data_IF_991595383595
#
_entry.id   IF_991595383595
#
_cell.length_a   1.000
_cell.length_b   1.000
_cell.length_c   1.000
_cell.angle_alpha   90.00
_cell.angle_beta   90.00
_cell.angle_gamma   90.00
#
_symmetry.space_group_name_H-M   'P 1'
#
loop_
_entity.id
_entity.type
_entity.pdbx_description
1 polymer ?
#
# COMPACT_ATOMS: atom_id res chain seq x y z
N UNK A 1 -21.42 14.50 38.90
CA UNK A 1 -21.23 14.13 37.41
C UNK A 1 -19.88 14.45 37.34
N UNK A 2 -19.13 13.93 36.02
CA UNK A 2 -17.58 13.56 36.24
C UNK A 2 -16.67 14.79 36.24
N UNK A 3 -15.75 15.14 37.05
CA UNK A 3 -15.52 16.54 37.16
C UNK A 3 -14.53 16.54 36.04
N UNK A 4 -14.38 17.64 35.35
CA UNK A 4 -13.72 18.25 34.19
C UNK A 4 -12.29 19.51 34.62
N UNK A 5 -11.71 19.72 34.03
CA UNK A 5 -10.35 20.63 33.76
C UNK A 5 -10.03 21.13 32.51
N UNK A 6 -9.93 21.96 32.49
CA UNK A 6 -9.51 23.21 31.39
C UNK A 6 -7.92 22.96 31.32
N UNK A 7 -7.36 22.89 29.92
CA UNK A 7 -6.08 23.30 29.49
C UNK A 7 -5.59 24.81 29.43
N UNK A 8 -4.40 25.19 30.98
CA UNK A 8 -3.97 26.06 31.01
C UNK A 8 -3.80 27.03 29.82
N UNK A 9 -3.13 26.15 28.52
CA UNK A 9 -2.72 27.10 27.47
C UNK A 9 -3.83 27.16 26.36
N UNK A 10 -4.73 26.53 26.30
CA UNK A 10 -5.46 26.54 25.18
C UNK A 10 -6.95 26.60 25.17
N UNK A 11 -7.51 26.48 26.60
CA UNK A 11 -9.04 26.33 27.48
C UNK A 11 -9.57 25.34 27.00
N UNK A 12 -9.09 24.01 26.22
CA UNK A 12 -9.72 22.97 25.85
C UNK A 12 -10.00 22.07 27.17
N UNK A 13 -11.61 21.44 27.29
CA UNK A 13 -11.89 20.96 28.62
C UNK A 13 -11.59 19.53 28.54
N UNK A 14 -11.51 18.46 29.72
CA UNK A 14 -10.86 17.11 29.50
C UNK A 14 -11.95 16.86 30.87
N UNK A 15 -12.48 15.70 30.54
CA UNK A 15 -12.76 14.53 31.67
C UNK A 15 -11.37 14.11 32.58
N UNK A 16 -11.40 14.11 33.59
CA UNK A 16 -11.02 14.04 35.20
C UNK A 16 -10.46 12.47 34.95
N UNK A 17 -9.30 11.80 34.97
CA UNK A 17 -9.14 10.72 34.87
C UNK A 17 -8.34 10.39 36.54
N UNK A 18 -8.10 9.76 37.41
CA UNK A 18 -7.32 9.42 38.97
C UNK A 18 -5.69 9.40 38.28
N UNK A 19 -5.87 8.33 37.12
CA UNK A 19 -4.41 7.93 36.75
C UNK A 19 -3.16 9.10 35.89
N UNK A 20 -4.41 10.39 36.13
CA UNK A 20 -3.13 11.44 34.97
C UNK A 20 -2.96 12.56 36.31
N UNK A 21 -3.39 12.24 37.64
CA UNK A 21 -3.08 13.03 38.53
C UNK A 21 -1.85 12.99 39.05
N UNK A 22 -0.80 13.94 38.78
CA UNK A 22 0.60 14.26 39.55
C UNK A 22 1.64 13.83 38.35
N UNK A 23 1.01 13.17 36.98
CA UNK A 23 1.52 13.16 35.68
C UNK A 23 2.22 13.77 34.81
N UNK A 24 2.40 14.42 34.17
CA UNK A 24 2.35 15.17 32.60
C UNK A 24 1.88 14.85 31.36
N UNK A 25 1.01 15.63 31.39
CA UNK A 25 0.14 15.10 30.36
C UNK A 25 0.05 15.82 28.98
N UNK A 26 -0.12 15.32 27.82
CA UNK A 26 -0.51 16.36 26.45
C UNK A 26 -1.10 17.14 26.07
N UNK A 27 -1.81 18.49 26.20
CA UNK A 27 -3.17 18.61 25.45
C UNK A 27 -3.38 18.16 24.17
N UNK A 28 -3.99 17.73 23.57
CA UNK A 28 -4.73 16.81 22.31
C UNK A 28 -4.82 18.09 21.13
N UNK A 29 -5.24 19.06 21.61
CA UNK A 29 -5.06 20.36 21.10
C UNK A 29 -3.60 21.29 20.60
N UNK A 30 -3.30 21.72 21.93
CA UNK A 30 -2.06 22.24 21.51
C UNK A 30 -0.77 21.63 21.90
N UNK A 31 -0.73 20.85 22.14
CA UNK A 31 0.51 19.71 22.21
C UNK A 31 1.74 19.81 23.16
N UNK A 32 1.07 21.46 24.00
CA UNK A 32 1.76 21.28 25.20
C UNK A 32 1.58 20.60 26.38
N UNK A 33 2.69 20.71 27.36
CA UNK A 33 2.79 19.62 27.74
C UNK A 33 2.01 20.66 29.43
N UNK A 34 1.51 19.96 30.31
CA UNK A 34 0.90 20.42 31.54
C UNK A 34 0.94 19.41 32.53
N UNK A 35 1.01 19.45 34.01
CA UNK A 35 0.42 18.55 35.00
C UNK A 35 -0.52 19.08 36.03
N UNK A 36 -1.35 17.51 36.00
CA UNK A 36 -2.87 17.84 36.84
C UNK A 36 -2.43 17.78 38.39
N UNK A 37 -2.90 18.61 39.31
CA UNK A 37 -2.61 18.55 40.88
C UNK A 37 -4.38 17.88 40.92
N UNK A 38 -4.14 17.01 42.64
CA UNK A 38 -5.20 16.26 42.88
C UNK A 38 -6.35 17.55 42.88
N UNK A 39 -6.33 18.89 43.05
CA UNK A 39 -7.25 19.47 43.43
C UNK A 39 -7.67 19.86 41.99
N UNK A 40 -7.66 19.09 41.23
CA UNK A 40 -8.08 19.55 39.81
C UNK A 40 -7.61 20.62 38.88
N UNK A 41 -6.96 21.36 39.11
CA UNK A 41 -6.26 22.62 38.64
C UNK A 41 -4.83 22.10 38.02
N UNK A 42 -4.89 22.36 36.38
CA UNK A 42 -3.68 21.92 36.01
C UNK A 42 -2.64 22.84 35.31
N UNK A 43 -1.30 23.17 35.85
CA UNK A 43 -0.43 24.21 35.51
C UNK A 43 0.59 23.52 34.92
N UNK A 44 1.08 24.93 33.94
CA UNK A 44 2.22 24.57 33.44
C UNK A 44 3.41 23.91 33.88
N UNK A 45 4.12 23.04 33.22
CA UNK A 45 5.48 22.22 33.40
C UNK A 45 6.29 23.41 32.60
N UNK A 46 7.15 23.49 34.28
CA UNK A 46 8.32 24.55 32.82
C UNK A 46 9.02 23.12 32.35
N UNK A 47 9.53 23.06 30.80
CA UNK A 47 10.33 22.62 30.18
C UNK A 47 11.60 22.23 30.51
N UNK A 48 11.58 20.78 30.42
CA UNK A 48 12.79 20.33 31.43
C UNK A 48 14.27 20.25 30.62
N UNK A 49 15.07 20.92 31.74
CA UNK A 49 16.16 21.93 31.18
C UNK A 49 17.04 20.51 29.77
N UNK A 50 16.68 20.98 28.60
CA UNK A 50 17.52 20.20 27.64
C UNK A 50 18.65 19.72 27.70
N UNK A 51 18.63 18.28 27.86
CA UNK A 51 20.08 17.65 28.60
C UNK A 51 21.19 18.29 27.12
N UNK A 52 22.07 18.82 27.97
CA UNK A 52 23.50 19.32 27.40
C UNK A 52 23.68 18.10 26.10
N UNK A 53 23.78 18.77 25.02
CA UNK A 53 24.46 18.00 23.49
C UNK A 53 25.80 17.14 24.43
N UNK A 54 25.91 15.43 24.62
CA UNK A 54 26.43 14.94 24.61
C UNK A 54 28.08 15.18 23.80
N UNK A 55 29.43 16.11 24.05
CA UNK A 55 30.43 16.14 23.77
C UNK A 55 30.49 14.94 22.25
N UNK A 56 31.27 15.74 21.26
CA UNK A 56 31.18 14.53 19.71
C UNK A 56 32.40 13.33 20.46
N UNK A 57 32.87 12.45 20.61
CA UNK A 57 33.53 11.53 20.78
C UNK A 57 34.72 11.76 19.95
N UNK A 58 36.07 11.59 20.06
CA UNK A 58 37.15 11.66 19.14
C UNK A 58 37.41 10.46 17.93
N UNK A 59 37.25 11.05 16.82
CA UNK A 59 37.47 10.27 15.83
C UNK A 59 38.67 9.67 15.77
N UNK A 60 38.43 7.73 15.80
CA UNK A 60 39.08 7.31 15.29
C UNK A 60 40.17 7.88 14.75
N UNK A 61 42.38 7.41 15.19
CA UNK A 61 42.63 7.18 13.75
C UNK A 61 43.01 5.77 13.05
N UNK A 62 42.88 6.34 11.16
CA UNK A 62 43.15 5.28 10.58
C UNK A 62 44.07 4.61 11.03
N UNK A 63 43.53 3.11 11.35
CA UNK A 63 44.57 1.90 11.33
C UNK A 63 44.76 1.53 9.54
N UNK A 64 46.39 1.59 9.78
CA UNK A 64 46.60 0.75 8.05
C UNK A 64 46.33 -0.90 8.13
N UNK A 65 46.06 -1.51 6.90
CA UNK A 65 45.32 -2.84 6.82
C UNK A 65 46.75 -3.56 7.02
N UNK A 66 46.86 -4.59 8.02
CA UNK A 66 47.84 -5.71 8.37
C UNK A 66 47.18 -7.12 7.45
N UNK A 67 48.45 -7.78 7.23
CA UNK A 67 48.30 -8.51 6.17
C UNK A 67 47.31 -10.17 6.81
N UNK A 68 46.77 -10.87 5.94
CA UNK A 68 45.61 -11.84 6.34
C UNK A 68 46.21 -12.56 6.72
N UNK A 69 45.58 -13.81 7.35
CA UNK A 69 46.40 -14.88 8.01
C UNK A 69 45.29 -16.15 7.68
N UNK A 70 45.82 -16.86 7.21
CA UNK A 70 44.86 -18.34 6.44
C UNK A 70 44.18 -18.80 6.84
N UNK A 71 42.91 -19.60 6.62
CA UNK A 71 41.76 -20.01 7.40
C UNK A 71 42.34 -21.25 8.02
N UNK A 72 41.64 -21.17 9.34
CA UNK A 72 41.18 -22.34 10.72
C UNK A 72 40.00 -22.79 10.39
N UNK A 73 39.97 -24.38 10.43
CA UNK A 73 38.61 -25.04 10.11
C UNK A 73 38.20 -25.08 11.33
N UNK A 74 36.72 -25.33 10.46
CA UNK A 74 35.42 -24.90 11.86
C UNK A 74 35.17 -26.33 12.00
N UNK A 75 34.75 -26.44 13.65
CA UNK A 75 34.06 -27.67 14.04
C UNK A 75 33.02 -27.63 13.79
N UNK A 76 32.62 -28.72 13.21
CA UNK A 76 31.29 -29.89 13.38
C UNK A 76 30.39 -29.88 14.29
N UNK A 77 29.26 -29.99 14.13
CA UNK A 77 27.50 -29.38 15.59
C UNK A 77 27.24 -30.84 14.85
N UNK A 78 26.96 -31.09 15.92
CA UNK A 78 25.86 -32.90 15.86
C UNK A 78 24.00 -32.74 15.16
N UNK A 79 23.65 -33.24 14.76
CA UNK A 79 22.57 -33.50 14.43
C UNK A 79 21.61 -33.62 15.15
N UNK A 80 20.31 -33.09 15.88
CA UNK A 80 19.27 -33.66 16.44
C UNK A 80 17.86 -34.93 15.64
N UNK A 81 18.07 -35.19 15.91
CA UNK A 81 16.81 -36.44 15.67
C UNK A 81 14.95 -36.01 15.82
N UNK A 82 14.25 -36.48 14.78
CA UNK A 82 12.77 -36.40 14.56
C UNK A 82 12.69 -36.42 15.65
N UNK A 83 11.14 -35.56 16.19
CA UNK A 83 10.21 -35.88 17.04
C UNK A 83 8.83 -36.62 16.18
N UNK A 84 8.22 -37.46 16.95
CA UNK A 84 7.36 -37.48 16.25
C UNK A 84 5.86 -36.89 16.68
N UNK A 85 4.94 -36.31 15.62
CA UNK A 85 3.81 -35.55 16.10
C UNK A 85 2.55 -36.09 15.84
N UNK A 86 2.03 -36.57 16.75
CA UNK A 86 0.62 -37.59 16.95
C UNK A 86 -0.66 -36.20 16.61
N UNK A 87 -1.50 -36.88 15.60
CA UNK A 87 -2.35 -35.70 15.41
C UNK A 87 -3.68 -35.93 15.84
N UNK A 88 -4.35 -35.05 16.37
CA UNK A 88 -5.63 -35.46 16.94
C UNK A 88 -6.91 -34.94 15.89
N UNK A 89 -7.71 -35.70 16.36
CA UNK A 89 -9.17 -36.15 15.29
C UNK A 89 -9.78 -35.07 15.92
N UNK A 90 -10.51 -34.77 14.50
CA UNK A 90 -11.98 -33.35 14.57
C UNK A 90 -13.20 -34.06 15.32
N UNK A 91 -13.52 -33.55 16.36
CA UNK A 91 -14.84 -33.58 16.41
C UNK A 91 -15.97 -32.58 16.44
N UNK A 92 -17.17 -32.61 15.60
CA UNK A 92 -17.92 -31.86 15.60
C UNK A 92 -18.89 -31.35 16.16
N UNK A 93 -19.35 -30.04 16.24
CA UNK A 93 -19.64 -29.36 17.18
C UNK A 93 -20.21 -27.82 17.38
N UNK A 94 -19.08 -26.84 16.56
CA UNK A 94 -19.40 -25.91 17.27
C UNK A 94 -19.57 -24.39 15.94
N UNK A 95 -20.72 -24.69 14.94
CA UNK A 95 -20.89 -23.94 13.79
C UNK A 95 -22.00 -23.16 14.13
N UNK A 96 -22.64 -23.06 15.42
CA UNK A 96 -23.97 -22.96 15.59
C UNK A 96 -23.59 -21.51 16.38
N UNK A 97 -22.27 -21.84 17.35
CA UNK A 97 -22.50 -20.26 17.98
C UNK A 97 -21.39 -19.37 17.49
N UNK A 98 -20.55 -19.82 16.35
CA UNK A 98 -19.98 -18.77 15.58
C UNK A 98 -20.69 -17.56 14.78
N UNK A 99 -22.27 -18.32 13.57
CA UNK A 99 -23.46 -17.53 13.37
C UNK A 99 -24.13 -16.66 14.35
N UNK A 100 -24.18 -16.99 15.44
CA UNK A 100 -25.27 -16.27 16.76
C UNK A 100 -24.00 -15.03 17.05
N UNK A 101 -22.67 -14.77 16.87
CA UNK A 101 -21.39 -13.87 17.10
C UNK A 101 -21.58 -13.21 15.95
N UNK A 102 -21.36 -13.56 14.66
CA UNK A 102 -21.61 -12.76 13.42
C UNK A 102 -22.81 -12.00 13.30
N UNK A 103 -24.01 -12.13 13.91
CA UNK A 103 -25.11 -11.73 13.52
C UNK A 103 -25.21 -10.16 14.93
N UNK A 104 -25.19 -10.42 15.93
CA UNK A 104 -24.62 -9.59 16.70
C UNK A 104 -23.74 -8.24 16.51
N UNK A 105 -22.36 -8.86 16.01
CA UNK A 105 -21.36 -7.77 15.31
C UNK A 105 -22.26 -7.07 14.36
N UNK A 106 -22.57 -7.63 13.48
CA UNK A 106 -23.61 -6.74 12.21
C UNK A 106 -24.28 -5.59 12.85
N UNK A 107 -24.80 -5.67 13.71
CA UNK A 107 -26.20 -5.22 14.38
C UNK A 107 -25.66 -4.17 15.39
N UNK A 108 -24.30 -4.22 16.01
CA UNK A 108 -23.74 -3.24 16.56
C UNK A 108 -22.83 -2.21 15.86
N UNK A 109 -22.65 -2.75 14.37
CA UNK A 109 -22.21 -1.86 13.74
C UNK A 109 -23.10 -1.40 12.79
N UNK A 110 -24.28 -1.26 12.41
CA UNK A 110 -25.42 -0.44 12.05
C UNK A 110 -25.55 0.42 12.82
N UNK A 111 -25.78 0.31 14.37
CA UNK A 111 -25.79 0.98 15.32
C UNK A 111 -24.96 2.11 15.24
N UNK A 112 -23.69 2.22 15.12
CA UNK A 112 -22.73 2.88 15.25
C UNK A 112 -22.34 3.55 13.59
N UNK A 113 -22.89 3.32 12.88
CA UNK A 113 -23.02 4.34 11.74
C UNK A 113 -24.38 4.93 12.02
N UNK A 114 -25.51 4.42 11.99
CA UNK A 114 -26.94 5.47 12.57
C UNK A 114 -26.55 6.21 13.60
N UNK A 115 -25.74 5.93 14.71
CA UNK A 115 -25.03 6.88 15.36
C UNK A 115 -24.17 8.20 14.89
N UNK A 116 -22.99 7.71 14.00
CA UNK A 116 -22.57 8.68 13.19
C UNK A 116 -23.43 9.84 12.61
N UNK A 117 -23.93 8.50 11.72
CA UNK A 117 -24.90 9.75 10.48
C UNK A 117 -25.86 11.06 11.86
N UNK A 118 -26.30 10.68 12.64
CA UNK A 118 -27.06 11.48 13.55
C UNK A 118 -26.27 12.80 13.87
N UNK A 119 -24.79 12.48 14.36
CA UNK A 119 -23.91 13.96 14.76
C UNK A 119 -23.51 14.54 13.84
N UNK A 120 -23.13 14.00 13.09
CA UNK A 120 -22.98 14.56 11.71
C UNK A 120 -23.89 15.54 11.07
N UNK A 121 -25.18 14.88 11.12
CA UNK A 121 -26.50 15.87 10.32
C UNK A 121 -26.84 16.81 11.19
N UNK A 122 -26.64 16.63 12.83
CA UNK A 122 -26.66 17.69 13.84
C UNK A 122 -25.52 18.61 14.09
N UNK A 123 -24.23 18.35 13.29
CA UNK A 123 -23.11 19.43 13.12
C UNK A 123 -23.12 20.59 12.00
N UNK A 124 -24.03 19.37 10.53
CA UNK A 124 -23.85 20.89 9.48
C UNK A 124 -25.21 21.21 9.68
N UNK A 125 -26.63 21.13 9.98
CA UNK A 125 -27.19 22.03 10.62
C UNK A 125 -26.91 23.17 11.69
N UNK A 126 -26.44 22.74 12.72
CA UNK A 126 -25.38 23.99 13.53
C UNK A 126 -24.26 24.72 12.47
N UNK A 127 -23.89 24.58 11.69
CA UNK A 127 -22.70 25.06 10.78
C UNK A 127 -24.12 25.95 9.62
N UNK A 128 -25.02 25.43 9.29
CA UNK A 128 -25.86 26.53 8.61
C UNK A 128 -26.60 27.31 9.01
N UNK A 129 -26.69 27.06 10.81
CA UNK A 129 -27.23 28.24 11.66
C UNK A 129 -25.93 28.96 11.35
N UNK A 130 -24.79 28.66 11.78
CA UNK A 130 -23.87 29.75 11.94
C UNK A 130 -23.80 30.65 10.61
N UNK A 131 -23.94 30.07 9.50
CA UNK A 131 -23.98 30.72 8.19
C UNK A 131 -24.86 31.73 7.71
N UNK A 132 -26.35 31.32 8.42
CA UNK A 132 -27.52 32.51 8.22
C UNK A 132 -27.59 33.76 9.09
N UNK A 133 -26.67 33.50 10.34
CA UNK A 133 -26.35 34.34 11.50
C UNK A 133 -25.42 35.04 11.24
N UNK A 134 -24.69 34.98 10.29
CA UNK A 134 -23.53 35.95 9.45
C UNK A 134 -23.84 36.28 8.15
N UNK A 135 -24.81 35.69 7.62
CA UNK A 135 -25.29 36.30 6.75
C UNK A 135 -26.34 38.03 6.75
N UNK A 136 -26.98 37.44 7.89
CA UNK A 136 -27.66 38.03 8.45
C UNK A 136 -27.49 39.41 9.19
N UNK A 137 -26.25 39.36 10.06
CA UNK A 137 -25.55 40.39 10.31
C UNK A 137 -24.16 41.01 9.29
N UNK A 138 -24.38 40.57 8.63
CA UNK A 138 -23.53 41.17 7.34
C UNK A 138 -24.54 42.27 6.29
N UNK A 139 -26.05 41.70 6.70
CA UNK A 139 -27.03 42.48 5.58
C UNK A 139 -27.40 43.47 6.84
N UNK A 140 -27.65 43.22 8.30
CA UNK A 140 -27.84 44.58 9.14
C UNK A 140 -26.51 45.64 9.04
N UNK A 141 -25.60 44.95 9.01
CA UNK A 141 -24.25 45.93 8.99
C UNK A 141 -24.11 46.92 7.55
N UNK A 142 -24.53 46.47 6.43
CA UNK A 142 -24.85 47.09 5.36
C UNK A 142 -25.95 48.40 5.30
N UNK A 143 -27.09 47.13 5.97
CA UNK A 143 -28.29 48.75 5.93
C UNK A 143 -27.85 50.18 7.25
N UNK A 144 -27.33 49.99 8.11
CA UNK A 144 -26.95 50.86 9.39
C UNK A 144 -26.06 52.03 8.39
N UNK A 145 -24.86 51.21 8.07
CA UNK A 145 -24.22 52.31 6.73
C UNK A 145 -24.86 52.93 5.47
N UNK A 146 -25.78 52.35 5.21
CA UNK A 146 -26.99 53.09 4.17
C UNK A 146 -27.57 53.97 4.74
N UNK A 147 -28.45 54.02 6.12
CA UNK A 147 -28.83 54.57 6.40
C UNK A 147 -28.22 56.31 7.28
N UNK A 148 -26.88 55.89 7.31
CA UNK A 148 -26.38 57.31 7.69
C UNK A 148 -25.62 58.04 6.66
N UNK A 149 -26.22 57.67 5.13
CA UNK A 149 -25.39 58.56 4.61
C UNK A 149 -26.59 59.81 3.66
N UNK A 150 -27.88 59.79 4.51
CA UNK A 150 -28.59 60.62 4.09
C UNK A 150 -28.75 61.98 4.95
N UNK A 151 -27.80 62.29 5.46
CA UNK A 151 -27.96 63.49 6.48
C UNK A 151 -26.54 64.80 6.42
N UNK A 152 -26.42 64.89 5.29
CA UNK A 152 -25.81 66.34 4.85
C UNK A 152 -26.18 66.63 3.24
N UNK A 153 -27.07 67.35 3.37
CA UNK A 153 -27.76 68.67 2.41
C UNK A 153 -26.57 69.46 2.34
N UNK A 154 -25.40 68.83 1.66
CA UNK A 154 -24.60 69.88 0.86
C UNK A 154 -24.80 70.24 -0.35
N UNK A 155 -25.12 71.54 -0.89
CA UNK A 155 -25.16 72.12 -2.14
C UNK A 155 -24.75 71.27 -3.52
N UNK A 156 -25.38 70.80 -4.36
CA UNK A 156 -25.20 70.24 -5.36
C UNK A 156 -24.84 71.25 -6.82
N UNK A 157 -23.20 71.63 -6.25
CA UNK A 157 -22.75 72.09 -7.12
C UNK A 157 -22.73 70.91 -8.37
N UNK A 158 -22.81 71.68 -10.18
CA UNK A 158 -22.73 70.27 -11.08
C UNK A 158 -21.31 69.83 -11.24
N UNK A 159 -21.54 68.82 -10.01
CA UNK A 159 -20.22 67.83 -10.85
C UNK A 159 -19.93 67.61 -12.41
N UNK A 160 -19.92 68.20 -12.99
CA UNK A 160 -19.03 67.51 -14.41
C UNK A 160 -19.29 65.98 -14.50
N UNK A 161 -20.09 65.23 -15.27
CA UNK A 161 -19.82 63.53 -15.41
C UNK A 161 -18.84 63.39 -16.22
N UNK A 162 -16.88 64.11 -15.83
CA UNK A 162 -16.11 63.25 -16.49
C UNK A 162 -16.49 61.85 -17.01
N UNK A 163 -16.48 61.62 -17.82
CA UNK A 163 -16.33 60.34 -18.25
C UNK A 163 -15.17 59.14 -17.92
N UNK A 164 -14.45 59.04 -16.50
CA UNK A 164 -13.48 58.42 -15.94
C UNK A 164 -14.23 57.08 -15.50
N UNK A 165 -15.59 57.28 -15.00
CA UNK A 165 -16.19 56.03 -14.62
C UNK A 165 -16.12 54.28 -15.20
N UNK A 166 -16.05 54.70 -16.53
CA UNK A 166 -16.28 53.46 -17.60
C UNK A 166 -14.68 53.34 -17.98
N UNK A 167 -13.82 53.77 -17.94
CA UNK A 167 -12.07 53.50 -18.09
C UNK A 167 -12.04 52.42 -16.40
N UNK A 168 -12.31 53.21 -15.36
CA UNK A 168 -12.21 52.50 -14.39
C UNK A 168 -12.95 51.09 -14.07
N UNK A 169 -14.13 50.90 -14.89
CA UNK A 169 -14.88 49.72 -14.44
C UNK A 169 -14.84 48.69 -15.94
N UNK A 170 -13.74 49.23 -17.38
CA UNK A 170 -12.92 47.78 -17.90
C UNK A 170 -11.58 47.65 -17.34
N UNK A 171 -11.03 48.64 -16.21
CA UNK A 171 -9.67 47.78 -16.12
C UNK A 171 -10.24 46.99 -15.27
N UNK A 172 -10.80 46.92 -14.02
CA UNK A 172 -11.50 46.56 -13.21
C UNK A 172 -11.98 45.27 -13.70
N UNK A 173 -12.77 45.05 -14.62
CA UNK A 173 -12.86 43.44 -14.87
C UNK A 173 -12.24 43.35 -15.85
N UNK A 174 -11.04 43.52 -16.61
CA UNK A 174 -9.79 43.27 -17.14
C UNK A 174 -9.19 42.29 -16.37
N UNK A 175 -9.06 43.30 -15.29
CA UNK A 175 -8.13 42.99 -13.69
C UNK A 175 -8.53 41.00 -13.51
N UNK A 176 -10.44 41.37 -12.70
CA UNK A 176 -10.81 39.90 -12.48
C UNK A 176 -11.17 39.26 -13.78
N UNK A 177 -10.83 39.16 -14.60
CA UNK A 177 -10.70 37.98 -15.60
C UNK A 177 -9.22 37.51 -15.38
N UNK A 178 -8.15 38.22 -15.47
CA UNK A 178 -6.80 38.00 -15.53
C UNK A 178 -6.68 37.33 -14.39
N UNK A 179 -7.17 37.25 -12.98
CA UNK A 179 -7.38 36.50 -11.16
C UNK A 179 -8.08 35.13 -12.00
N UNK A 180 -8.98 35.41 -12.81
CA UNK A 180 -9.81 33.97 -12.92
C UNK A 180 -8.83 32.96 -13.84
N UNK A 181 -8.02 33.64 -14.89
CA UNK A 181 -7.50 33.07 -15.53
C UNK A 181 -6.34 32.18 -14.85
N UNK A 182 -5.67 32.93 -13.79
CA UNK A 182 -4.28 32.54 -12.77
C UNK A 182 -5.28 31.39 -12.08
N UNK A 183 -6.29 31.66 -11.47
CA UNK A 183 -6.84 30.65 -10.52
C UNK A 183 -6.84 29.03 -11.46
N UNK A 184 -7.86 29.79 -12.52
CA UNK A 184 -8.21 28.17 -13.43
C UNK A 184 -6.54 27.15 -13.63
N UNK A 185 -5.44 28.20 -13.94
CA UNK A 185 -4.43 27.62 -14.21
C UNK A 185 -3.72 27.14 -13.19
N UNK A 186 -3.83 27.65 -11.99
CA UNK A 186 -3.16 27.20 -10.62
C UNK A 186 -4.19 25.73 -10.43
N UNK A 187 -5.73 25.94 -10.83
CA UNK A 187 -6.51 24.39 -10.58
C UNK A 187 -5.97 23.37 -11.29
N UNK A 188 -5.71 23.66 -12.52
CA UNK A 188 -5.38 22.69 -14.00
C UNK A 188 -3.71 21.82 -12.94
N UNK A 189 -2.69 23.01 -12.82
CA UNK A 189 -1.41 22.38 -11.82
C UNK A 189 -1.96 21.80 -11.55
N UNK A 190 -2.37 22.01 -9.99
CA UNK A 190 -2.97 21.24 -8.87
C UNK A 190 -3.58 20.01 -9.39
N UNK A 191 -4.52 19.88 -10.17
CA UNK A 191 -5.17 18.84 -10.57
C UNK A 191 -4.16 17.67 -11.66
N UNK A 192 -3.07 18.19 -12.14
CA UNK A 192 -2.46 17.66 -13.27
C UNK A 192 -1.60 16.75 -12.16
N UNK A 193 -1.04 17.18 -10.90
CA UNK A 193 -0.07 16.85 -9.98
C UNK A 193 -0.68 15.90 -9.28
N UNK A 194 -2.07 15.76 -8.80
CA UNK A 194 -3.11 14.92 -8.28
C UNK A 194 -3.31 13.72 -9.39
N UNK A 195 -3.06 13.71 -10.52
CA UNK A 195 -3.31 12.30 -11.93
C UNK A 195 -2.04 11.72 -10.97
N UNK A 196 -1.95 11.17 -10.04
CA UNK A 196 -0.81 9.89 -9.83
C UNK A 196 -0.77 8.93 -10.64
N UNK A 197 0.68 8.61 -11.04
CA UNK A 197 0.76 7.41 -12.30
C UNK A 197 0.36 6.91 -11.63
N UNK A 198 0.14 5.30 -12.74
CA UNK A 198 -1.13 3.97 -12.27
C UNK A 198 -0.34 3.24 -11.63
N UNK A 199 1.33 3.17 -11.90
CA UNK A 199 1.94 2.87 -10.98
C UNK A 199 2.25 3.49 -9.50
N UNK A 200 2.46 4.80 -9.33
CA UNK A 200 2.01 4.58 -7.68
C UNK A 200 1.14 4.38 -6.62
N UNK A 201 -0.64 4.48 -7.72
CA UNK A 201 -1.54 3.95 -7.51
C UNK A 201 -1.48 2.61 -6.83
N UNK A 202 -0.58 1.77 -7.83
CA UNK A 202 -0.44 0.32 -7.23
C UNK A 202 0.28 0.24 -6.46
N UNK A 203 1.34 0.90 -6.12
CA UNK A 203 2.50 0.83 -4.81
C UNK A 203 1.72 1.67 -3.65
N UNK A 204 1.14 2.25 -3.96
CA UNK A 204 -0.03 2.85 -2.81
C UNK A 204 -1.04 1.69 -2.29
N UNK A 205 -1.21 1.12 -3.24
CA UNK A 205 -2.61 -0.01 -3.09
C UNK A 205 -1.74 -1.68 -1.85
N UNK A 206 -0.63 -1.68 -2.56
CA UNK A 206 0.10 -2.74 -1.87
C UNK A 206 0.22 -2.38 -0.42
N UNK A 207 0.40 -1.26 0.03
CA UNK A 207 0.99 -0.67 1.00
C UNK A 207 -0.16 -0.46 2.45
N UNK A 208 -1.25 -0.37 1.59
CA UNK A 208 -2.22 -0.17 2.47
C UNK A 208 -2.92 -0.84 3.29
N UNK A 209 -2.70 -0.50 4.84
CA UNK A 209 -2.88 -1.57 5.68
C UNK A 209 -4.74 -1.75 5.48
N UNK A 210 -4.73 -2.92 5.44
CA UNK A 210 -6.54 -3.23 5.77
C UNK A 210 -6.68 -2.99 6.82
N UNK A 211 -7.71 -2.07 7.44
CA UNK A 211 -8.38 -1.49 8.46
C UNK A 211 -9.03 -2.42 9.35
N UNK A 212 -9.12 -3.32 8.91
CA UNK A 212 -9.88 -4.61 9.72
C UNK A 212 -9.01 -5.70 10.12
N UNK A 213 -8.00 -6.07 10.15
CA UNK A 213 -7.08 -6.99 10.24
C UNK A 213 -6.35 -6.66 11.89
N UNK A 214 -7.28 -6.05 12.58
CA UNK A 214 -6.97 -6.26 14.16
C UNK A 214 -6.60 -7.54 14.76
N UNK A 215 -7.17 -8.68 14.24
CA UNK A 215 -7.61 -9.37 14.88
C UNK A 215 -6.58 -10.73 15.05
N UNK A 216 -5.89 -10.61 13.64
CA UNK A 216 -4.94 -11.80 13.52
C UNK A 216 -3.49 -11.03 12.45
N UNK A 217 -2.27 -11.06 13.31
CA UNK A 217 -0.98 -10.17 12.98
C UNK A 217 -0.50 -10.86 12.08
N UNK A 218 -0.88 -12.43 12.48
CA UNK A 218 0.44 -13.16 11.28
C UNK A 218 -0.33 -13.12 9.46
N UNK A 219 -1.86 -12.84 9.56
CA UNK A 219 -2.56 -12.40 8.44
C UNK A 219 -2.19 -11.36 8.00
N UNK A 220 -2.19 -10.75 8.57
CA UNK A 220 -1.47 -9.18 8.03
C UNK A 220 -0.34 -9.39 7.16
N UNK A 221 0.59 -9.70 7.57
CA UNK A 221 1.77 -9.64 6.60
C UNK A 221 1.31 -10.52 5.65
N UNK A 222 0.79 -12.30 5.77
CA UNK A 222 0.19 -12.63 4.63
C UNK A 222 -0.39 -12.00 3.46
N UNK A 223 -1.67 -11.60 3.70
CA UNK A 223 -1.87 -10.63 3.42
C UNK A 223 -1.47 -9.39 1.68
N UNK A 224 -0.42 -8.93 2.75
CA UNK A 224 0.05 -7.67 2.42
C UNK A 224 1.31 -8.37 1.41
N UNK A 225 2.00 -9.64 1.36
CA UNK A 225 2.53 -10.65 0.52
C UNK A 225 2.11 -11.09 -0.47
N UNK A 226 0.70 -11.48 -0.47
CA UNK A 226 0.03 -12.39 -1.38
C UNK A 226 -0.74 -11.36 -2.52
N UNK A 227 -0.15 -9.66 -2.37
CA UNK A 227 -0.58 -8.83 -2.93
C UNK A 227 0.45 -8.61 -4.46
N UNK A 228 1.44 -9.21 -3.79
CA UNK A 228 2.73 -9.47 -5.25
C UNK A 228 2.07 -10.66 -5.72
N UNK A 229 2.96 -10.79 -6.58
CA UNK A 229 2.82 -11.85 -8.08
C UNK A 229 3.92 -12.92 -7.22
N UNK A 230 4.93 -12.66 -6.96
CA UNK A 230 6.37 -13.17 -6.70
C UNK A 230 6.11 -13.71 -4.79
N UNK A 231 6.88 -14.33 -4.77
CA UNK A 231 6.26 -14.80 -3.09
C UNK A 231 6.79 -13.69 -1.99
N UNK A 232 8.12 -14.01 -1.20
CA UNK A 232 8.64 -13.42 -0.64
C UNK A 232 8.84 -11.61 -0.45
N UNK A 233 7.83 -11.01 -0.89
CA UNK A 233 7.87 -10.00 -0.97
C UNK A 233 7.97 -8.94 0.53
N UNK A 234 8.46 -8.02 0.57
CA UNK A 234 9.05 -7.78 1.61
C UNK A 234 6.93 -6.71 1.89
N UNK A 235 6.75 -7.00 3.43
CA UNK A 235 6.01 -6.24 3.62
C UNK A 235 5.76 -4.96 4.33
N UNK A 236 5.49 -4.06 2.98
CA UNK A 236 5.70 -2.82 3.27
C UNK A 236 4.58 -1.80 3.46
N UNK A 237 4.36 -1.11 4.89
CA UNK A 237 3.10 -0.77 5.43
C UNK A 237 3.67 1.03 4.71
N UNK A 238 4.79 1.58 4.34
CA UNK A 238 4.88 3.22 3.87
C UNK A 238 5.45 2.97 3.01
N UNK A 239 5.84 3.28 1.88
CA UNK A 239 6.49 3.36 0.70
C UNK A 239 8.03 4.49 0.99
N UNK A 240 7.25 5.35 1.88
CA UNK A 240 8.30 6.82 2.31
C UNK A 240 8.98 7.54 0.95
N UNK A 241 9.63 7.68 0.72
CA UNK A 241 10.36 7.96 -0.98
C UNK A 241 10.62 6.89 -2.22
N UNK A 242 9.13 7.21 -3.20
CA UNK A 242 9.62 6.17 -4.19
C UNK A 242 10.09 6.84 -5.43
N UNK A 243 11.20 6.30 -6.13
CA UNK A 243 11.60 6.65 -7.62
C UNK A 243 11.36 5.18 -8.38
N UNK A 244 10.01 5.05 -9.65
CA UNK A 244 10.08 4.81 -10.53
C UNK A 244 11.68 4.83 -11.85
N UNK A 245 11.90 3.83 -11.79
CA UNK A 245 12.63 3.40 -13.19
C UNK A 245 12.30 3.23 -14.73
N UNK A 246 12.92 2.83 -15.37
CA UNK A 246 12.71 3.09 -16.92
C UNK A 246 11.82 2.01 -16.83
N UNK A 247 10.56 1.87 -18.00
CA UNK A 247 9.93 0.32 -18.33
C UNK A 247 10.53 -0.45 -19.09
N UNK A 248 10.58 -1.80 -18.65
CA UNK A 248 11.12 -2.83 -19.90
C UNK A 248 10.10 -3.63 -20.61
N UNK A 249 10.58 -3.55 -22.01
CA UNK A 249 9.16 -4.49 -22.38
C UNK A 249 8.93 -5.78 -22.92
N UNK A 250 9.02 -7.01 -22.68
CA UNK A 250 9.12 -8.20 -22.80
C UNK A 250 8.53 -8.56 -24.23
N UNK A 251 8.78 -8.47 -25.27
CA UNK A 251 7.71 -8.95 -26.83
C UNK A 251 7.29 -10.24 -26.37
N UNK A 252 6.16 -11.02 -26.18
CA UNK A 252 6.01 -12.35 -26.21
C UNK A 252 5.17 -12.89 -27.53
N UNK A 253 4.77 -12.25 -28.79
CA UNK A 253 4.21 -12.60 -29.61
C UNK A 253 5.10 -13.34 -29.99
N UNK A 254 6.61 -13.98 -30.73
CA UNK A 254 7.07 -15.11 -30.67
C UNK A 254 6.63 -16.09 -29.70
N UNK A 255 6.61 -15.92 -28.24
CA UNK A 255 6.55 -17.09 -27.47
C UNK A 255 5.42 -17.70 -27.26
N UNK A 256 4.10 -16.92 -28.23
CA UNK A 256 2.79 -17.61 -28.07
C UNK A 256 2.43 -18.99 -28.64
N UNK A 257 3.72 -19.08 -30.05
CA UNK A 257 3.43 -20.41 -30.95
C UNK A 257 4.24 -21.49 -29.91
N UNK A 258 5.22 -21.34 -29.26
CA UNK A 258 5.80 -22.49 -28.71
C UNK A 258 5.01 -22.73 -27.39
N UNK A 259 4.43 -21.84 -26.59
CA UNK A 259 3.55 -22.08 -25.43
C UNK A 259 2.37 -22.85 -26.04
N UNK A 260 1.50 -22.35 -27.05
CA UNK A 260 0.36 -23.23 -27.59
C UNK A 260 0.98 -25.19 -27.78
N UNK A 261 1.99 -24.95 -27.91
CA UNK A 261 2.53 -26.39 -27.54
C UNK A 261 1.93 -27.13 -26.25
N UNK A 262 1.87 -26.71 -25.11
CA UNK A 262 1.81 -26.78 -23.59
C UNK A 262 0.42 -26.62 -23.43
N UNK A 263 -0.38 -26.70 -24.19
CA UNK A 263 -1.75 -25.92 -24.08
C UNK A 263 -2.74 -27.04 -23.68
N UNK A 264 -3.29 -27.48 -22.72
CA UNK A 264 -3.63 -28.85 -21.76
C UNK A 264 -2.89 -29.53 -20.89
N UNK A 265 -1.57 -29.06 -21.22
CA UNK A 265 -0.64 -30.00 -20.07
C UNK A 265 -0.27 -29.32 -19.04
N UNK A 266 -0.22 -30.28 -17.93
CA UNK A 266 0.33 -29.94 -16.16
C UNK A 266 1.42 -29.94 -16.50
N UNK A 267 2.14 -29.20 -15.82
CA UNK A 267 3.39 -29.33 -15.41
C UNK A 267 3.52 -30.07 -13.80
N UNK A 268 4.17 -31.15 -14.22
CA UNK A 268 4.94 -31.64 -12.85
C UNK A 268 6.06 -31.69 -12.10
N UNK A 269 6.65 -30.90 -11.24
CA UNK A 269 7.69 -30.83 -10.58
C UNK A 269 8.89 -31.84 -10.54
N UNK A 270 8.04 -33.13 -10.02
CA UNK A 270 8.71 -34.45 -9.82
C UNK A 270 9.88 -34.35 -11.15
N UNK A 271 9.03 -34.30 -12.25
CA UNK A 271 9.36 -35.00 -13.54
C UNK A 271 10.31 -33.88 -14.13
N UNK A 272 10.27 -32.72 -13.97
CA UNK A 272 10.44 -31.37 -14.75
C UNK A 272 10.22 -31.65 -16.38
N UNK A 273 8.53 -32.37 -16.35
CA UNK A 273 7.65 -32.27 -17.62
C UNK A 273 6.19 -31.68 -17.66
N UNK A 274 6.27 -31.31 -18.87
CA UNK A 274 4.75 -30.67 -18.78
C UNK A 274 4.11 -32.02 -19.82
N UNK A 275 2.95 -32.81 -19.00
CA UNK A 275 2.20 -33.47 -19.13
C UNK A 275 0.87 -33.68 -19.23
N UNK A 276 0.07 -34.64 -19.72
CA UNK A 276 -1.67 -34.39 -19.84
C UNK A 276 -2.44 -34.83 -18.54
N UNK A 277 -3.06 -33.98 -17.76
CA UNK A 277 -3.54 -34.45 -16.55
C UNK A 277 -4.09 -35.43 -16.04
N UNK A 278 -4.99 -35.96 -17.46
CA UNK A 278 -5.27 -37.10 -17.62
C UNK A 278 -4.29 -38.77 -17.19
N UNK A 279 -3.53 -38.50 -17.74
CA UNK A 279 -2.30 -39.46 -17.94
C UNK A 279 -1.08 -39.00 -16.57
N UNK A 280 -1.69 -38.62 -15.61
CA UNK A 280 -0.30 -38.67 -15.12
C UNK A 280 0.00 -39.70 -14.03
N UNK A 281 -1.29 -40.41 -13.98
CA UNK A 281 -0.66 -41.73 -12.91
C UNK A 281 -0.09 -42.96 -14.24
N UNK A 282 -0.25 -42.89 -15.41
CA UNK A 282 0.26 -43.92 -16.42
C UNK A 282 1.73 -43.45 -16.27
N UNK A 283 2.05 -41.75 -16.39
CA UNK A 283 3.36 -41.36 -16.72
C UNK A 283 4.09 -42.00 -15.46
N UNK A 284 3.64 -41.55 -13.66
CA UNK A 284 4.28 -42.09 -12.50
C UNK A 284 4.33 -43.53 -12.57
N UNK A 285 3.68 -44.25 -13.39
CA UNK A 285 3.90 -45.43 -13.27
C UNK A 285 5.09 -46.06 -14.15
N UNK A 286 5.03 -45.83 -15.37
CA UNK A 286 6.01 -45.85 -16.05
C UNK A 286 7.52 -45.21 -16.32
N UNK A 287 7.51 -43.93 -15.57
CA UNK A 287 8.69 -43.61 -14.76
C UNK A 287 9.75 -44.37 -13.89
N UNK A 288 10.79 -44.46 -14.38
CA UNK A 288 12.14 -44.97 -14.02
C UNK A 288 12.84 -43.96 -13.41
N UNK A 289 12.87 -43.76 -12.24
CA UNK A 289 14.14 -42.53 -11.98
C UNK A 289 15.51 -42.87 -12.08
N UNK A 290 15.83 -44.04 -12.44
CA UNK A 290 17.13 -44.66 -12.63
C UNK A 290 17.74 -44.17 -14.26
N UNK A 291 16.92 -43.84 -15.07
CA UNK A 291 16.90 -43.68 -16.76
C UNK A 291 17.25 -42.13 -16.81
N UNK A 292 17.85 -41.94 -17.52
CA UNK A 292 17.91 -40.76 -18.56
C UNK A 292 16.42 -39.92 -18.95
N UNK A 293 16.26 -38.80 -18.48
CA UNK A 293 15.59 -38.29 -18.78
C UNK A 293 14.65 -38.41 -20.75
N UNK A 294 15.67 -38.18 -21.63
CA UNK A 294 15.09 -38.76 -23.23
C UNK A 294 15.19 -39.92 -22.65
N UNK A 295 15.40 -41.25 -21.88
CA UNK A 295 15.02 -42.65 -22.59
C UNK A 295 13.58 -42.75 -22.18
N UNK A 296 13.38 -42.04 -20.64
CA UNK A 296 11.92 -42.02 -20.28
C UNK A 296 11.08 -40.77 -20.94
N UNK A 297 11.42 -40.12 -21.70
CA UNK A 297 10.85 -39.18 -22.70
C UNK A 297 10.30 -39.84 -23.88
N UNK A 298 11.15 -41.10 -24.30
CA UNK A 298 10.97 -41.79 -25.40
C UNK A 298 10.11 -42.81 -25.51
N UNK A 299 10.29 -43.91 -24.14
CA UNK A 299 9.49 -44.83 -23.33
C UNK A 299 7.73 -44.59 -23.52
N UNK A 300 7.71 -42.98 -22.83
CA UNK A 300 6.46 -42.48 -22.94
C UNK A 300 6.43 -41.79 -24.47
N UNK A 301 7.05 -41.49 -25.19
CA UNK A 301 6.27 -41.83 -26.46
C UNK A 301 5.86 -42.78 -27.21
N UNK A 302 6.69 -43.87 -27.35
CA UNK A 302 6.49 -45.51 -27.53
C UNK A 302 4.76 -45.78 -26.66
N UNK A 303 3.86 -44.89 -25.86
CA UNK A 303 2.55 -44.75 -25.20
C UNK A 303 2.26 -44.26 -25.91
N UNK A 304 2.31 -43.66 -26.88
CA UNK A 304 1.36 -42.08 -27.46
C UNK A 304 0.62 -41.13 -26.33
N UNK A 305 2.05 -41.07 -25.35
CA UNK A 305 2.09 -39.81 -24.40
C UNK A 305 2.40 -38.92 -25.00
N UNK A 306 1.86 -37.58 -24.92
CA UNK A 306 2.62 -36.36 -24.92
C UNK A 306 3.34 -35.56 -24.31
N UNK A 307 4.32 -35.33 -24.08
CA UNK A 307 5.10 -35.13 -23.37
C UNK A 307 6.00 -33.65 -23.47
N UNK A 308 6.76 -32.44 -23.25
CA UNK A 308 7.06 -31.49 -23.19
C UNK A 308 7.96 -31.54 -22.29
N UNK A 309 9.67 -31.72 -22.57
CA UNK A 309 10.52 -31.45 -21.43
C UNK A 309 11.01 -30.07 -20.71
N UNK A 310 10.57 -29.74 -19.76
CA UNK A 310 10.95 -28.27 -19.20
C UNK A 310 12.47 -27.68 -19.87
N UNK A 311 13.10 -28.43 -20.10
CA UNK A 311 14.59 -28.12 -20.81
C UNK A 311 14.54 -27.64 -21.93
N UNK A 312 13.49 -28.51 -22.66
CA UNK A 312 13.00 -28.39 -24.43
C UNK A 312 12.17 -26.96 -24.61
N UNK A 313 11.53 -27.00 -23.89
CA UNK A 313 10.25 -25.56 -23.42
C UNK A 313 11.29 -24.35 -23.86
N UNK A 314 11.95 -24.33 -22.24
CA UNK A 314 13.49 -23.28 -22.29
C UNK A 314 13.95 -23.15 -23.71
N UNK A 315 14.16 -23.58 -24.00
CA UNK A 315 15.07 -23.79 -25.01
C UNK A 315 14.66 -22.80 -26.40
N UNK A 316 13.41 -23.78 -26.68
CA UNK A 316 12.55 -22.96 -27.49
C UNK A 316 11.63 -21.60 -27.48
N UNK A 317 11.95 -21.09 -26.36
CA UNK A 317 11.32 -20.03 -25.87
C UNK A 317 12.92 -18.68 -26.07
N UNK A 318 13.71 -19.91 -25.27
CA UNK A 318 15.07 -18.70 -26.35
C UNK A 318 15.69 -18.65 -27.16
N UNK A 319 15.23 -19.18 -28.11
CA UNK A 319 15.19 -19.39 -29.69
C UNK A 319 14.21 -18.51 -30.37
N UNK A 320 12.88 -18.23 -29.73
CA UNK A 320 11.90 -17.39 -29.60
C UNK A 320 11.96 -15.76 -29.39
N UNK A 321 13.82 -15.52 -28.80
CA UNK A 321 14.04 -14.12 -28.43
C UNK A 321 13.96 -13.68 -26.94
N UNK A 322 13.77 -14.64 -25.97
CA UNK A 322 13.34 -14.19 -24.67
C UNK A 322 15.18 -14.46 -24.40
N UNK A 323 14.96 -13.73 -23.45
CA UNK A 323 16.22 -13.89 -22.55
C UNK A 323 16.29 -14.73 -21.36
N UNK A 324 17.16 -15.05 -20.52
CA UNK A 324 17.04 -16.14 -19.41
C UNK A 324 16.61 -15.70 -18.47
N UNK A 325 16.53 -14.43 -18.13
CA UNK A 325 15.75 -13.80 -17.03
C UNK A 325 14.49 -13.73 -17.23
N UNK A 326 14.28 -13.03 -18.30
CA UNK A 326 12.48 -13.11 -18.92
C UNK A 326 11.75 -14.25 -19.14
N UNK A 327 12.66 -15.50 -19.36
CA UNK A 327 12.23 -16.54 -19.11
C UNK A 327 12.00 -17.35 -18.33
N UNK A 328 12.89 -17.21 -17.03
CA UNK A 328 12.61 -17.78 -15.43
C UNK A 328 11.21 -16.67 -15.06
N UNK A 329 11.44 -15.55 -15.18
CA UNK A 329 9.99 -14.40 -14.89
C UNK A 329 8.83 -15.28 -15.46
N UNK A 330 9.21 -15.61 -16.89
CA UNK A 330 7.39 -16.31 -17.28
C UNK A 330 7.51 -17.47 -16.31
N UNK A 331 8.23 -18.44 -16.79
CA UNK A 331 8.30 -19.51 -16.09
C UNK A 331 7.77 -19.65 -14.55
N UNK A 332 8.29 -18.47 -13.71
CA UNK A 332 7.46 -18.28 -12.34
C UNK A 332 6.39 -18.04 -12.13
N UNK A 333 5.68 -17.05 -13.30
CA UNK A 333 4.65 -16.65 -13.34
C UNK A 333 3.45 -17.89 -13.96
N UNK A 334 3.82 -18.70 -14.82
CA UNK A 334 3.00 -19.87 -15.33
C UNK A 334 3.11 -21.12 -14.29
N UNK A 335 4.30 -20.90 -13.47
CA UNK A 335 4.30 -22.37 -12.58
C UNK A 335 3.57 -22.16 -11.08
N UNK A 336 3.58 -20.66 -10.68
CA UNK A 336 3.05 -20.40 -9.29
C UNK A 336 1.58 -19.91 -9.47
N UNK A 337 1.13 -21.07 -8.56
CA UNK A 337 -0.20 -20.26 -8.08
C UNK A 337 -0.95 -19.21 -7.90
N UNK A 338 -1.36 -17.97 -8.33
CA UNK A 338 -1.86 -16.76 -7.61
C UNK A 338 -2.78 -17.07 -6.82
N UNK A 339 -1.85 -16.23 -5.49
CA UNK A 339 -2.88 -16.12 -4.20
C UNK A 339 -3.86 -15.14 -4.17
N UNK A 340 -4.43 -14.27 -5.62
CA UNK A 340 -4.85 -12.79 -4.89
C UNK A 340 -6.17 -12.99 -4.89
N UNK A 341 -6.84 -12.71 -3.81
CA UNK A 341 -7.90 -13.24 -3.48
C UNK A 341 -8.84 -12.26 -4.52
N UNK A 342 -8.69 -10.74 -4.82
CA UNK A 342 -9.82 -10.27 -5.69
C UNK A 342 -9.43 -10.73 -7.31
N UNK A 343 -8.43 -11.48 -8.06
CA UNK A 343 -8.08 -12.55 -8.65
C UNK A 343 -8.27 -13.65 -8.99
N UNK A 344 -8.85 -14.78 -7.98
CA UNK A 344 -8.99 -15.87 -8.00
C UNK A 344 -8.19 -16.47 -9.57
N UNK A 345 -7.45 -17.65 -9.59
CA UNK A 345 -6.11 -18.03 -10.09
C UNK A 345 -6.40 -18.15 -11.44
N UNK A 346 -6.52 -16.99 -12.36
CA UNK A 346 -6.92 -16.66 -13.45
C UNK A 346 -5.52 -16.49 -14.14
N UNK A 347 -3.97 -16.01 -13.86
CA UNK A 347 -2.85 -15.65 -14.19
C UNK A 347 -2.18 -16.84 -14.50
N UNK A 348 -1.93 -17.35 -14.03
CA UNK A 348 -0.90 -19.01 -14.14
C UNK A 348 -2.43 -19.94 -15.06
N UNK A 349 -3.42 -20.01 -15.14
CA UNK A 349 -3.93 -20.95 -15.94
C UNK A 349 -4.51 -20.57 -17.01
N UNK A 350 -4.63 -18.71 -17.34
CA UNK A 350 -4.58 -18.27 -19.09
C UNK A 350 -3.40 -18.28 -19.29
N UNK A 351 -2.19 -17.96 -18.79
CA UNK A 351 -0.81 -17.98 -19.73
C UNK A 351 -0.35 -19.52 -19.64
N UNK A 352 -0.80 -20.73 -19.12
CA UNK A 352 -0.81 -22.23 -19.36
C UNK A 352 -1.90 -22.33 -20.64
N UNK A 353 -3.40 -22.15 -20.50
CA UNK A 353 -4.15 -22.19 -21.57
C UNK A 353 -3.39 -21.36 -23.17
N UNK A 354 -2.03 -21.02 -23.11
CA UNK A 354 -1.81 -20.17 -23.94
C UNK A 354 -2.58 -19.08 -24.66
N UNK A 355 -3.34 -18.22 -23.83
CA UNK A 355 -3.72 -17.72 -23.50
C UNK A 355 -2.46 -16.17 -22.90
N UNK A 356 -1.68 -15.46 -23.87
CA UNK A 356 -0.43 -14.61 -23.67
C UNK A 356 -1.18 -13.64 -23.74
N UNK A 357 -0.21 -12.47 -23.18
CA UNK A 357 -0.31 -10.82 -23.57
C UNK A 357 0.69 -10.98 -24.59
N UNK A 358 0.24 -9.93 -25.43
CA UNK A 358 1.26 -9.16 -26.34
C UNK A 358 2.84 -8.65 -26.02
N UNK A 359 2.77 -8.23 -24.87
CA UNK A 359 3.98 -7.85 -24.32
C UNK A 359 3.92 -7.93 -22.52
N UNK A 360 4.61 -7.61 -21.89
CA UNK A 360 4.82 -7.39 -20.11
C UNK A 360 6.01 -6.19 -20.16
N UNK A 361 5.35 -5.17 -19.44
CA UNK A 361 6.09 -4.40 -19.30
C UNK A 361 6.62 -4.57 -17.65
N UNK A 362 8.09 -4.04 -17.36
CA UNK A 362 8.21 -4.56 -16.53
C UNK A 362 8.81 -2.70 -15.96
N UNK A 363 8.64 -2.33 -14.67
CA UNK A 363 9.09 -1.28 -14.22
C UNK A 363 9.73 -1.36 -13.07
N UNK A 364 11.08 -1.33 -12.52
CA UNK A 364 11.78 -1.29 -11.53
C UNK A 364 11.45 0.07 -10.90
N UNK A 365 11.62 0.21 -9.21
CA UNK A 365 11.02 0.51 -8.53
C UNK A 365 11.87 0.53 -7.30
N UNK A 366 12.35 1.58 -6.66
CA UNK A 366 13.58 1.97 -5.77
C UNK A 366 13.14 2.59 -4.85
N UNK A 367 12.46 2.48 -3.57
CA UNK A 367 12.66 4.27 -2.83
C UNK A 367 13.47 3.67 -0.93
N UNK A 368 13.56 4.53 -0.52
CA UNK A 368 14.46 4.86 0.66
C UNK A 368 13.17 5.60 2.18
N UNK A 369 13.24 5.03 2.89
CA UNK A 369 12.80 5.14 4.02
C UNK A 369 11.12 4.09 4.11
N UNK A 370 11.37 3.16 3.52
CA UNK A 370 9.94 2.35 3.59
C UNK A 370 9.75 1.80 5.01
N UNK A 371 8.18 1.37 5.78
CA UNK A 371 8.29 1.03 6.13
C UNK A 371 7.83 -0.75 6.39
N UNK A 372 8.86 -1.53 7.01
CA UNK A 372 8.09 -2.60 6.96
C UNK A 372 7.87 -3.73 8.15
N UNK A 373 6.49 -3.81 8.16
CA UNK A 373 6.38 -4.78 8.99
C UNK A 373 7.18 -6.13 9.41
N UNK A 374 7.47 -6.19 10.45
CA UNK A 374 8.45 -7.46 11.50
C UNK A 374 7.76 -8.34 11.92
N UNK A 375 7.37 -9.36 11.62
CA UNK A 375 6.89 -9.79 13.34
C UNK A 375 8.20 -10.66 14.13
N UNK A 376 7.85 -10.05 15.25
CA UNK A 376 8.58 -10.49 16.29
C UNK A 376 7.97 -11.93 17.22
N UNK A 377 7.41 -12.29 16.78
CA UNK A 377 5.82 -13.52 17.43
C UNK A 377 5.21 -12.86 18.13
N UNK A 378 5.49 -12.17 19.06
CA UNK A 378 4.23 -11.54 19.98
C UNK A 378 4.03 -9.61 20.10
N UNK A 379 4.80 -8.99 18.72
CA UNK A 379 4.75 -8.10 18.87
C UNK A 379 5.08 -7.45 17.37
N UNK A 380 4.35 -6.95 16.47
CA UNK A 380 5.01 -6.33 15.08
C UNK A 380 5.85 -5.24 15.56
N UNK A 381 6.76 -4.88 14.90
CA UNK A 381 7.51 -3.91 14.57
C UNK A 381 7.92 -3.10 13.24
N UNK A 382 7.70 -2.03 13.19
CA UNK A 382 7.97 -1.38 11.76
C UNK A 382 9.43 -0.82 12.12
N UNK A 383 9.72 -1.24 11.02
CA UNK A 383 11.37 -1.10 10.65
C UNK A 383 11.28 -0.18 9.26
N UNK A 384 11.96 1.02 9.25
CA UNK A 384 12.67 1.74 8.52
C UNK A 384 13.81 0.99 7.20
N UNK A 385 13.72 0.54 5.89
CA UNK A 385 14.72 0.01 5.53
C UNK A 385 14.16 1.14 3.79
N UNK A 386 15.97 0.67 3.29
CA UNK A 386 15.59 1.01 1.97
C UNK A 386 15.52 -0.06 1.13
N UNK A 387 14.54 -0.15 -0.13
CA UNK A 387 13.50 -1.24 -0.92
C UNK A 387 13.93 -0.69 -2.45
N UNK A 388 13.60 -1.89 -3.15
CA UNK A 388 13.84 -2.33 -4.56
C UNK A 388 12.60 -3.38 -4.68
N UNK A 389 12.09 -3.17 -5.94
CA UNK A 389 10.95 -3.98 -6.49
C UNK A 389 10.74 -3.76 -7.99
N UNK A 390 10.20 -4.29 -8.48
CA UNK A 390 9.53 -4.59 -9.87
C UNK A 390 7.86 -4.52 -9.74
N UNK A 391 7.43 -3.52 -10.83
CA UNK A 391 6.48 -3.59 -11.47
C UNK A 391 5.59 -4.45 -12.47
N UNK A 392 4.78 -4.98 -12.73
CA UNK A 392 4.08 -5.88 -13.66
C UNK A 392 3.26 -5.47 -14.40
N UNK A 393 3.28 -4.89 -15.78
CA UNK A 393 1.93 -4.47 -16.36
C UNK A 393 1.62 -5.56 -17.60
N UNK A 394 0.57 -5.91 -17.86
CA UNK A 394 0.22 -6.90 -19.14
C UNK A 394 -0.25 -6.32 -20.23
N UNK A 395 0.31 -6.10 -21.70
CA UNK A 395 0.10 -5.43 -22.60
C UNK A 395 -0.94 -6.53 -23.35
N UNK A 396 -1.95 -6.21 -23.48
CA UNK A 396 -2.83 -6.92 -24.67
C UNK A 396 -4.23 -6.90 -24.78
N UNK A 397 -5.10 -7.47 -25.66
CA UNK A 397 -6.48 -7.20 -25.63
C UNK A 397 -6.70 -8.52 -24.81
N UNK A 398 -7.98 -8.01 -23.59
CA UNK A 398 -8.37 -8.86 -22.50
C UNK A 398 -7.26 -9.24 -21.67
N UNK A 399 -6.32 -8.10 -21.35
CA UNK A 399 -5.59 -8.06 -19.64
C UNK A 399 -6.00 -7.23 -19.18
N UNK A 400 -5.64 -7.04 -17.98
CA UNK A 400 -5.86 -5.86 -17.10
C UNK A 400 -4.92 -4.71 -17.12
N UNK A 401 -4.87 -3.65 -17.82
CA UNK A 401 -4.46 -2.52 -17.75
C UNK A 401 -3.38 -1.92 -16.77
N UNK A 402 -3.76 -2.42 -15.67
CA UNK A 402 -3.25 -1.84 -14.15
C UNK A 402 -2.01 -2.65 -13.88
N UNK A 403 -1.18 -1.89 -13.65
CA UNK A 403 0.15 -2.35 -13.14
C UNK A 403 0.07 -3.28 -11.68
N UNK A 404 0.84 -4.04 -11.59
CA UNK A 404 0.55 -4.86 -10.09
C UNK A 404 1.95 -4.90 -9.51
N UNK A 405 2.10 -5.80 -8.47
CA UNK A 405 3.82 -5.57 -7.85
C UNK A 405 4.07 -6.94 -7.95
N UNK A 406 5.14 -7.04 -8.53
CA UNK A 406 5.80 -8.62 -9.20
C UNK A 406 6.69 -8.36 -7.84
N UNK A 407 7.42 -8.19 -6.98
CA UNK A 407 8.76 -8.23 -6.32
C UNK A 407 8.74 -7.08 -5.54
N UNK A 408 9.15 -7.09 -3.71
CA UNK A 408 9.83 -6.29 -3.33
C UNK A 408 10.91 -7.06 -2.60
N UNK A 409 12.25 -5.89 -2.47
CA UNK A 409 12.90 -6.88 -1.52
C UNK A 409 13.72 -5.32 -0.86
N UNK A 410 14.70 -5.66 0.48
CA UNK A 410 15.71 -4.82 1.12
C UNK A 410 16.47 -4.92 0.38
N UNK A 411 17.44 -3.50 0.07
CA UNK A 411 18.53 -3.66 -0.48
C UNK A 411 19.49 -3.64 0.47
N UNK A 412 19.73 -5.23 1.16
CA UNK A 412 20.51 -5.76 1.87
C UNK A 412 20.29 -7.02 2.20
N UNK A 413 19.62 -7.45 2.06
CA UNK A 413 18.91 -8.94 2.42
C UNK A 413 19.40 -9.84 1.06
#
# INVERSE_FOLDING_TARGET
MAATFVCPHCGYSYPMKPVLVGRAVRCTGCKQAFQLRADGIADKVAPPPTPAAPEPAPRPAAVAPAPQSAPSPAPQRPSPAPATMTTPRPGGGEGEKAASRAAKLTRQQEDARRAMAGTLASAANLALQVETKKQDAAKADNKAKRTSKDGVAGKITAAAVVGEGDRAHRSRRVWILAIVVVVALIAVVIASSQIKSPERQTIEAFTIAETDFRKHRTERIQAIQERALLPNALPLVDVGSLRLGKPRTINLASAKTVIAQIKDLVYEPALDLWVPAEKLEDIVALWKPRNELDVNVALLGAKNITVVPQRTLKAKLTEAGLITEDLELLMQLMLRPSHDGDMKPQLSERLQAGNLPDAIDIIPFRGSKGTVLINLGRENSLRKVDYRGRLIRFVGAGWPSGCRVLDVSSDGA
#
